data_IF_904326362509
#
_entry.id   IF_904326362509
#
_cell.length_a   1.000
_cell.length_b   1.000
_cell.length_c   1.000
_cell.angle_alpha   90.00
_cell.angle_beta   90.00
_cell.angle_gamma   90.00
#
_symmetry.space_group_name_H-M   'P 1'
#
loop_
_entity.id
_entity.type
_entity.pdbx_description
1 polymer ?
#
# COMPACT_ATOMS: atom_id res chain seq x y z
N UNK A 1 -33.54 -40.93 5.60
CA UNK A 1 -34.50 -39.01 5.11
C UNK A 1 -33.36 -38.05 5.91
N UNK A 2 -32.49 -37.34 5.25
CA UNK A 2 -31.83 -36.42 6.17
C UNK A 2 -32.36 -35.28 5.76
N UNK A 3 -32.89 -34.12 6.20
CA UNK A 3 -33.59 -33.10 6.01
C UNK A 3 -32.71 -32.06 5.95
N UNK A 4 -32.03 -31.72 4.37
CA UNK A 4 -30.91 -30.51 4.61
C UNK A 4 -31.75 -29.14 5.25
N UNK A 5 -31.24 -28.77 5.94
CA UNK A 5 -32.06 -27.29 6.18
C UNK A 5 -31.15 -26.44 5.42
N UNK A 6 -32.30 -25.60 4.57
CA UNK A 6 -32.10 -24.73 3.47
C UNK A 6 -31.31 -22.97 4.54
N UNK A 7 -29.99 -23.14 4.39
CA UNK A 7 -29.61 -21.58 4.78
C UNK A 7 -29.87 -20.44 3.86
N UNK A 8 -31.41 -19.61 4.44
CA UNK A 8 -31.43 -18.44 4.29
C UNK A 8 -30.33 -17.52 4.06
N UNK A 9 -30.13 -17.31 2.41
CA UNK A 9 -28.61 -16.34 1.98
C UNK A 9 -29.51 -15.12 3.12
N UNK A 10 -28.28 -14.32 3.77
CA UNK A 10 -28.27 -12.88 3.66
C UNK A 10 -28.52 -11.59 2.85
N UNK A 11 -29.04 -12.19 1.63
CA UNK A 11 -28.84 -11.11 0.91
C UNK A 11 -30.66 -11.26 0.09
N UNK A 12 -31.18 -11.08 0.55
CA UNK A 12 -32.47 -10.67 0.48
C UNK A 12 -33.13 -10.51 -0.12
N UNK A 13 -32.20 -9.73 -2.07
CA UNK A 13 -32.79 -9.44 -3.25
C UNK A 13 -32.06 -10.08 -3.97
N UNK A 14 -32.56 -10.55 -5.04
CA UNK A 14 -31.82 -11.01 -6.32
C UNK A 14 -31.75 -10.03 -6.93
N UNK A 15 -30.36 -9.25 -7.13
CA UNK A 15 -29.65 -8.52 -8.18
C UNK A 15 -29.61 -9.35 -9.79
N UNK A 16 -30.57 -8.43 -10.13
CA UNK A 16 -30.68 -8.62 -11.46
C UNK A 16 -29.47 -8.12 -12.57
N UNK A 17 -28.87 -9.07 -13.19
CA UNK A 17 -27.12 -8.37 -13.54
C UNK A 17 -28.08 -8.44 -15.26
N UNK A 18 -28.22 -7.61 -15.96
CA UNK A 18 -28.34 -7.70 -17.51
C UNK A 18 -26.96 -7.57 -17.95
N UNK A 19 -26.36 -8.47 -18.64
CA UNK A 19 -25.57 -8.34 -19.60
C UNK A 19 -25.93 -8.27 -20.42
N UNK A 20 -26.01 -7.18 -21.91
CA UNK A 20 -25.47 -6.98 -23.32
C UNK A 20 -25.56 -8.11 -23.74
N UNK A 21 -26.15 -8.50 -24.32
CA UNK A 21 -25.91 -9.40 -25.26
C UNK A 21 -26.27 -11.06 -24.90
N UNK A 22 -27.03 -10.98 -23.36
CA UNK A 22 -27.18 -12.02 -22.57
C UNK A 22 -26.34 -12.86 -22.33
N UNK A 23 -26.67 -14.52 -21.73
CA UNK A 23 -25.85 -15.33 -20.69
C UNK A 23 -24.81 -16.00 -22.32
N UNK A 24 -25.77 -16.43 -23.72
CA UNK A 24 -25.25 -16.63 -24.39
C UNK A 24 -24.17 -16.25 -25.78
N UNK A 25 -23.64 -15.22 -25.07
CA UNK A 25 -22.29 -14.85 -25.61
C UNK A 25 -21.32 -15.87 -25.99
N UNK A 26 -20.97 -15.73 -27.36
CA UNK A 26 -19.48 -16.94 -27.21
C UNK A 26 -18.52 -15.96 -26.71
N UNK A 27 -17.70 -16.63 -25.43
CA UNK A 27 -16.97 -16.39 -24.73
C UNK A 27 -14.96 -16.51 -25.68
N UNK A 28 -14.67 -15.89 -25.89
CA UNK A 28 -13.76 -15.60 -26.27
C UNK A 28 -12.25 -16.59 -26.06
N UNK A 29 -11.82 -17.05 -27.57
CA UNK A 29 -11.06 -18.09 -27.17
C UNK A 29 -9.50 -17.87 -26.04
N UNK A 30 -9.41 -18.53 -24.71
CA UNK A 30 -8.29 -18.34 -24.14
C UNK A 30 -6.90 -18.50 -25.02
N UNK A 31 -5.88 -18.49 -24.33
CA UNK A 31 -4.60 -18.46 -25.68
C UNK A 31 -3.32 -18.43 -24.14
N UNK A 32 -2.31 -19.55 -24.03
CA UNK A 32 -1.73 -19.60 -23.06
C UNK A 32 -0.69 -18.77 -23.91
N UNK A 33 -0.17 -17.82 -22.89
CA UNK A 33 0.92 -16.68 -23.19
C UNK A 33 1.82 -16.84 -22.61
N UNK A 34 3.06 -16.51 -22.55
CA UNK A 34 4.20 -16.54 -21.65
C UNK A 34 4.68 -15.03 -21.90
N UNK A 35 4.72 -14.34 -20.83
CA UNK A 35 5.12 -13.16 -20.49
C UNK A 35 6.70 -13.29 -20.21
N UNK A 36 7.83 -12.51 -20.97
CA UNK A 36 9.12 -12.64 -20.53
C UNK A 36 9.43 -11.39 -19.55
N UNK A 37 9.39 -10.91 -18.68
CA UNK A 37 9.75 -9.85 -17.59
C UNK A 37 11.52 -9.71 -17.94
N UNK A 38 11.95 -8.00 -17.75
CA UNK A 38 13.36 -7.98 -17.55
C UNK A 38 13.45 -8.39 -16.06
N UNK A 39 14.20 -9.07 -15.39
CA UNK A 39 14.84 -8.73 -13.85
C UNK A 39 15.80 -8.50 -13.74
N UNK A 40 15.95 -7.52 -13.90
CA UNK A 40 16.89 -6.47 -12.86
C UNK A 40 16.92 -6.25 -11.86
N UNK A 41 18.14 -7.08 -11.19
CA UNK A 41 18.61 -7.16 -9.63
C UNK A 41 19.12 -6.39 -9.09
N UNK A 42 18.87 -5.49 -8.02
CA UNK A 42 19.74 -4.77 -7.50
C UNK A 42 20.65 -5.59 -6.33
N UNK A 43 22.17 -5.40 -6.29
CA UNK A 43 22.72 -6.44 -5.29
C UNK A 43 22.70 -5.73 -3.96
N UNK A 44 22.01 -4.61 -3.47
CA UNK A 44 22.07 -4.18 -2.18
C UNK A 44 20.87 -3.22 -2.39
N UNK A 45 19.43 -3.35 -1.29
CA UNK A 45 18.31 -2.58 -1.36
C UNK A 45 18.80 -1.15 -0.45
N UNK A 46 19.63 -1.63 0.47
CA UNK A 46 19.85 -0.62 1.36
C UNK A 46 20.91 0.64 0.68
N UNK A 47 21.78 -0.22 0.34
CA UNK A 47 23.05 0.73 -0.72
C UNK A 47 22.38 1.63 -1.66
N UNK A 48 21.21 1.06 -2.89
CA UNK A 48 20.36 1.47 -3.41
C UNK A 48 19.89 2.52 -3.10
N UNK A 49 18.72 2.03 -2.03
CA UNK A 49 17.83 3.57 -1.28
C UNK A 49 19.11 4.62 -1.32
N UNK A 50 20.21 4.26 -0.31
CA UNK A 50 20.96 5.86 0.32
C UNK A 50 21.68 6.37 -0.90
N UNK A 51 22.28 5.13 -1.94
CA UNK A 51 22.54 6.33 -3.29
C UNK A 51 21.31 6.83 -3.64
N UNK A 52 19.95 6.87 -3.79
CA UNK A 52 18.81 8.36 -4.60
C UNK A 52 19.02 9.43 -3.28
N UNK A 53 19.23 8.90 -1.87
CA UNK A 53 19.22 10.11 -1.47
C UNK A 53 20.39 10.83 -0.98
N UNK A 54 21.30 10.54 -1.74
CA UNK A 54 22.79 11.42 -2.28
C UNK A 54 22.41 12.63 -3.72
N UNK A 55 21.16 12.15 -4.42
CA UNK A 55 20.55 12.89 -5.41
C UNK A 55 20.51 14.69 -4.70
N UNK A 56 21.26 15.91 -5.39
CA UNK A 56 21.14 16.99 -5.19
C UNK A 56 19.29 17.49 -4.78
N UNK A 57 18.56 16.69 -5.79
CA UNK A 57 16.90 17.23 -6.18
C UNK A 57 16.59 16.93 -5.33
N UNK A 58 16.82 15.34 -4.48
CA UNK A 58 16.15 14.95 -2.95
C UNK A 58 16.50 15.37 -2.31
N UNK A 59 17.80 15.68 -1.85
CA UNK A 59 18.73 16.18 -0.80
C UNK A 59 18.14 17.99 -0.32
N UNK A 60 17.61 18.69 -1.21
CA UNK A 60 17.21 20.18 -1.50
C UNK A 60 15.99 20.14 -0.65
N UNK A 61 14.86 18.91 -1.01
CA UNK A 61 13.50 18.98 -0.34
C UNK A 61 13.59 18.48 0.55
N UNK A 62 14.47 17.68 1.79
CA UNK A 62 14.76 17.03 2.91
C UNK A 62 15.81 18.68 3.83
N UNK A 63 14.73 19.01 4.68
CA UNK A 63 15.54 20.09 5.76
C UNK A 63 15.51 19.76 6.91
N UNK A 64 16.19 19.55 7.47
CA UNK A 64 16.52 19.28 9.18
C UNK A 64 14.97 19.69 10.11
N UNK A 65 14.77 19.00 10.44
CA UNK A 65 13.22 19.64 11.75
C UNK A 65 12.06 19.05 11.33
N UNK A 66 11.97 18.93 10.02
CA UNK A 66 10.74 18.53 8.92
C UNK A 66 10.22 17.32 9.62
N UNK A 67 8.80 17.15 9.30
CA UNK A 67 8.11 16.01 9.87
C UNK A 67 7.13 15.75 8.59
N UNK A 68 8.39 14.04 8.34
CA UNK A 68 7.92 13.50 6.61
C UNK A 68 7.39 12.55 7.24
N UNK A 69 5.81 12.13 6.41
CA UNK A 69 5.05 11.05 6.49
C UNK A 69 5.10 10.19 5.01
N UNK A 70 6.09 8.78 5.76
CA UNK A 70 5.78 8.15 4.38
C UNK A 70 4.96 6.77 4.38
N UNK A 71 4.20 7.20 3.59
CA UNK A 71 3.37 5.85 3.07
C UNK A 71 3.71 4.46 2.55
N UNK A 72 3.66 3.46 3.08
CA UNK A 72 3.42 1.76 3.10
C UNK A 72 2.46 1.42 2.53
N UNK A 73 2.61 0.73 1.30
CA UNK A 73 1.68 0.13 0.59
C UNK A 73 2.05 -1.69 1.14
N UNK A 74 0.84 -2.33 0.68
CA UNK A 74 0.88 -4.08 0.94
C UNK A 74 0.88 -4.57 0.38
N UNK A 75 1.74 -4.00 -1.69
CA UNK A 75 1.52 -4.97 -2.31
C UNK A 75 2.59 -5.26 -3.21
N UNK A 76 3.40 -6.54 -2.98
CA UNK A 76 4.16 -7.57 -3.88
C UNK A 76 5.66 -6.41 -4.29
N UNK A 77 5.87 -5.70 -3.06
CA UNK A 77 7.12 -5.00 -3.01
C UNK A 77 8.31 -6.00 -2.20
N UNK A 78 9.42 -6.60 -3.48
CA UNK A 78 10.07 -7.38 -2.57
C UNK A 78 11.16 -6.43 -1.44
N UNK A 79 11.17 -6.92 -0.13
CA UNK A 79 12.02 -6.36 0.71
C UNK A 79 11.35 -4.72 1.32
N UNK A 80 10.25 -4.76 1.16
CA UNK A 80 9.66 -3.91 1.78
C UNK A 80 10.47 -3.29 3.27
N UNK A 81 10.02 -4.03 3.56
CA UNK A 81 10.78 -3.65 5.11
C UNK A 81 12.07 -3.11 5.37
N UNK A 82 12.83 -3.73 4.42
CA UNK A 82 14.55 -3.07 4.29
C UNK A 82 15.23 -1.67 4.04
N UNK A 83 13.85 -1.64 2.56
CA UNK A 83 13.58 -0.53 1.69
C UNK A 83 12.87 0.79 2.65
N UNK A 84 12.02 0.74 3.68
CA UNK A 84 11.40 1.13 4.45
C UNK A 84 12.41 1.94 5.81
N UNK A 85 13.33 0.76 5.97
CA UNK A 85 14.11 1.01 7.24
C UNK A 85 15.42 1.78 6.92
N UNK A 86 15.74 1.51 5.53
CA UNK A 86 16.98 2.66 5.01
C UNK A 86 16.07 4.11 4.68
N UNK A 87 15.34 4.28 3.80
CA UNK A 87 14.51 5.25 3.41
C UNK A 87 14.69 6.21 4.86
N UNK A 88 14.06 6.13 6.18
CA UNK A 88 13.98 6.20 7.59
C UNK A 88 15.29 6.69 8.21
N UNK A 89 15.93 5.85 8.03
CA UNK A 89 17.67 6.22 7.96
C UNK A 89 18.12 7.47 7.64
N UNK A 90 17.97 7.49 6.01
CA UNK A 90 18.82 8.26 5.19
C UNK A 90 17.60 9.73 5.74
N UNK A 91 16.22 9.62 5.69
CA UNK A 91 15.51 11.01 6.33
C UNK A 91 15.84 11.66 7.51
N UNK A 92 16.69 10.42 9.04
CA UNK A 92 17.14 10.96 9.78
C UNK A 92 18.57 11.66 9.80
N UNK A 93 19.18 11.35 9.04
CA UNK A 93 20.31 11.56 8.77
C UNK A 93 20.30 13.10 8.23
N UNK A 94 19.50 13.19 7.34
CA UNK A 94 19.53 14.52 6.97
C UNK A 94 18.52 15.69 8.04
N UNK A 95 18.29 15.36 8.93
CA UNK A 95 17.91 15.90 10.80
C UNK A 95 15.87 16.00 10.18
N UNK A 96 15.88 14.86 9.32
CA UNK A 96 13.81 15.17 9.45
C UNK A 96 13.57 13.62 10.46
N UNK A 97 12.21 14.26 11.04
CA UNK A 97 11.29 13.39 11.64
C UNK A 97 10.60 12.57 10.83
N UNK A 98 10.81 11.33 10.44
CA UNK A 98 10.11 10.39 9.86
C UNK A 98 9.07 9.79 10.56
N UNK A 99 7.87 9.16 10.20
CA UNK A 99 6.80 8.46 10.63
C UNK A 99 6.38 8.01 9.39
N UNK A 100 5.43 6.56 9.55
CA UNK A 100 5.48 5.47 8.66
C UNK A 100 4.19 5.53 8.93
N UNK A 101 3.01 5.69 7.76
CA UNK A 101 1.60 5.12 8.10
C UNK A 101 1.06 4.31 6.56
N UNK A 102 0.13 3.61 7.27
CA UNK A 102 -0.44 2.60 6.03
C UNK A 102 -1.43 3.35 4.76
N UNK A 103 -0.56 2.79 3.27
CA UNK A 103 -0.88 3.28 2.40
C UNK A 103 -1.79 2.44 1.51
N UNK A 104 -2.99 1.60 2.10
CA UNK A 104 -3.00 0.56 1.62
C UNK A 104 -4.55 0.48 1.05
N UNK A 105 -5.36 1.47 1.15
CA UNK A 105 -6.85 1.27 0.76
C UNK A 105 -7.92 0.44 1.88
N UNK A 106 -8.21 -0.73 1.38
CA UNK A 106 -9.13 -1.41 2.42
C UNK A 106 -8.48 -2.08 2.86
N UNK A 107 -7.26 -2.58 2.18
CA UNK A 107 -6.68 -3.51 3.52
C UNK A 107 -6.60 -3.62 4.91
N UNK A 108 -6.44 -4.75 5.68
CA UNK A 108 -6.80 -5.02 6.68
C UNK A 108 -8.02 -4.89 7.12
N UNK A 109 -9.12 -5.41 6.76
CA UNK A 109 -10.38 -5.02 6.94
C UNK A 109 -10.67 -3.90 7.18
N UNK A 110 -10.09 -2.74 6.27
CA UNK A 110 -10.62 -1.54 6.00
C UNK A 110 -10.63 -0.72 7.79
N UNK A 111 -9.23 -1.06 8.88
CA UNK A 111 -9.47 -0.70 10.10
C UNK A 111 -7.86 -0.20 10.29
N UNK A 112 -7.83 0.27 11.26
CA UNK A 112 -6.26 1.39 11.35
C UNK A 112 -5.52 -0.32 12.02
N UNK A 113 -5.87 -0.63 13.33
CA UNK A 113 -5.29 -1.98 13.74
C UNK A 113 -4.74 -3.31 12.63
N UNK A 114 -5.38 -3.38 11.93
CA UNK A 114 -5.68 -4.42 10.68
C UNK A 114 -4.39 -3.68 9.63
N UNK A 115 -4.21 -2.20 9.39
CA UNK A 115 -3.41 -1.74 8.38
C UNK A 115 -2.23 -1.73 9.10
N UNK A 116 -2.34 -1.76 10.38
CA UNK A 116 -1.09 -2.04 10.70
C UNK A 116 -0.28 -2.82 10.94
N UNK A 117 -1.49 -4.53 11.66
CA UNK A 117 -1.12 -5.54 11.54
C UNK A 117 -0.42 -6.14 10.20
N UNK A 118 -1.40 -5.57 9.27
CA UNK A 118 -0.69 -5.83 7.58
C UNK A 118 0.89 -5.62 7.64
N UNK A 119 1.04 -4.09 7.77
CA UNK A 119 2.42 -3.67 8.05
C UNK A 119 3.99 -4.48 8.85
N UNK A 120 2.79 -5.07 10.01
CA UNK A 120 3.66 -6.06 10.87
C UNK A 120 4.04 -7.56 9.81
N UNK A 121 2.71 -7.70 9.55
CA UNK A 121 3.30 -9.23 8.59
C UNK A 121 4.16 -9.00 7.53
N UNK A 122 4.32 -8.16 6.88
CA UNK A 122 5.58 -7.57 5.96
C UNK A 122 7.05 -7.12 6.85
N UNK A 123 7.11 -7.36 8.15
CA UNK A 123 8.66 -7.12 8.98
C UNK A 123 8.59 -5.48 9.13
N UNK A 124 7.39 -4.74 8.91
CA UNK A 124 7.45 -3.00 9.26
C UNK A 124 7.27 -3.37 10.21
N UNK A 125 7.80 -3.35 11.45
CA UNK A 125 7.81 -2.51 12.55
C UNK A 125 8.35 -1.15 13.32
N UNK A 126 7.45 -0.78 14.49
CA UNK A 126 8.43 0.55 14.74
C UNK A 126 9.91 0.28 14.91
N UNK A 127 10.57 -0.89 15.91
CA UNK A 127 11.35 -1.50 16.60
C UNK A 127 12.46 -1.83 15.36
N UNK A 128 12.24 -2.14 13.93
CA UNK A 128 12.57 -2.56 13.10
C UNK A 128 13.04 -1.32 11.81
N UNK A 129 12.15 -0.43 11.90
CA UNK A 129 12.39 0.51 10.89
C UNK A 129 12.50 1.78 11.54
N UNK A 130 12.77 1.75 13.54
CA UNK A 130 13.12 2.87 14.25
C UNK A 130 12.78 4.14 14.31
N UNK A 131 11.37 4.09 13.46
CA UNK A 131 10.37 5.22 13.34
C UNK A 131 9.13 5.16 14.43
N UNK A 132 8.12 5.99 14.67
CA UNK A 132 6.36 5.62 15.03
C UNK A 132 5.87 5.47 13.55
N UNK A 133 4.97 4.49 13.46
CA UNK A 133 3.43 4.00 12.85
C UNK A 133 2.28 4.53 13.28
N UNK A 134 1.73 5.19 12.63
CA UNK A 134 0.76 6.14 12.97
C UNK A 134 -0.45 5.73 11.60
N UNK A 135 -1.44 4.56 12.75
CA UNK A 135 -2.59 4.29 11.57
C UNK A 135 -3.64 4.79 11.96
N UNK A 136 -4.33 5.64 11.37
CA UNK A 136 -5.65 6.44 11.05
C UNK A 136 -6.58 6.44 10.53
N UNK A 137 -8.16 6.20 10.37
CA UNK A 137 -8.65 6.43 9.50
C UNK A 137 -9.23 7.26 9.69
N UNK A 138 -8.95 8.50 9.84
CA UNK A 138 -9.43 10.46 10.09
C UNK A 138 -8.76 10.83 9.72
N UNK A 139 -9.51 11.44 8.46
CA UNK A 139 -8.68 12.40 7.37
C UNK A 139 -8.60 13.80 7.87
N UNK A 140 -7.41 14.34 7.02
CA UNK A 140 -7.25 15.60 7.11
C UNK A 140 -7.47 16.39 5.86
N UNK A 141 -8.27 17.25 5.48
CA UNK A 141 -8.05 17.82 4.23
C UNK A 141 -6.66 18.78 3.89
N UNK A 142 -6.26 18.86 2.57
CA UNK A 142 -5.00 19.20 2.33
C UNK A 142 -4.98 19.93 1.39
N UNK A 143 -6.48 20.19 0.98
CA UNK A 143 -6.52 21.72 0.57
C UNK A 143 -7.66 20.90 -0.80
N UNK A 144 -7.98 22.06 -1.93
CA UNK A 144 -8.50 21.87 -2.96
C UNK A 144 -8.08 21.86 -4.26
N UNK A 145 -8.14 21.02 -5.82
CA UNK A 145 -7.71 20.88 -6.12
C UNK A 145 -8.85 21.39 -7.65
N UNK A 146 -8.92 22.65 -8.14
CA UNK A 146 -10.48 22.49 -9.27
C UNK A 146 -11.66 22.90 -8.65
N UNK A 147 -11.65 22.98 -6.71
CA UNK A 147 -12.90 23.05 -5.82
C UNK A 147 -13.08 22.17 -5.36
N UNK A 148 -12.78 20.62 -5.40
CA UNK A 148 -12.63 19.54 -5.11
C UNK A 148 -11.32 19.29 -4.07
N UNK A 149 -12.31 19.05 -2.65
CA UNK A 149 -11.20 18.84 -1.41
C UNK A 149 -10.16 17.65 -1.90
N UNK A 150 -9.27 17.87 -1.56
CA UNK A 150 -8.07 16.47 -1.50
C UNK A 150 -8.00 16.17 0.41
N UNK A 151 -8.11 15.32 0.47
CA UNK A 151 -7.94 14.05 2.09
C UNK A 151 -7.16 13.61 1.95
N UNK A 152 -5.98 12.97 2.80
CA UNK A 152 -5.15 12.49 3.63
C UNK A 152 -5.55 11.84 5.16
#
# INVERSE_FOLDING_TARGET
MKHFQKEESMIGERIEVNIAGGLDIALPRMVHIRQKFQTQKVASVSQTVADQFKRPEVRAKVKPGMTIALGVGSRGIANIAECVKQTVAELKALGAQPFVFPAMGSHGGATAEGQQQVLHDYGVTESYIGCPIRSSLEVVELGKVDGMPVYM
#
